data_IF_188803195348
#
_entry.id   IF_188803195348
#
_cell.length_a   1.000
_cell.length_b   1.000
_cell.length_c   1.000
_cell.angle_alpha   90.00
_cell.angle_beta   90.00
_cell.angle_gamma   90.00
#
_symmetry.space_group_name_H-M   'P 1'
#
loop_
_entity.id
_entity.type
_entity.pdbx_description
1 polymer ?
#
# COMPACT_ATOMS: atom_id res chain seq x y z
N UNK A 1 10.62 24.64 14.63
CA UNK A 1 11.57 24.10 14.59
C UNK A 1 11.83 23.87 16.03
N UNK A 2 12.37 25.20 17.18
CA UNK A 2 12.76 25.01 18.38
C UNK A 2 11.40 23.77 19.44
N UNK A 3 10.09 24.03 19.17
CA UNK A 3 9.90 22.84 20.00
C UNK A 3 9.53 21.83 19.89
N UNK A 4 9.71 21.56 18.13
CA UNK A 4 9.85 19.73 18.02
C UNK A 4 11.39 19.28 18.39
N UNK A 5 12.27 19.81 18.02
CA UNK A 5 13.53 19.42 19.10
C UNK A 5 13.37 19.36 20.32
N UNK A 6 13.07 20.54 21.15
CA UNK A 6 12.75 20.00 22.51
C UNK A 6 11.65 18.70 23.07
N UNK A 7 10.82 18.67 22.74
CA UNK A 7 9.97 17.74 22.27
C UNK A 7 10.80 16.27 22.53
N UNK A 8 11.33 15.99 21.27
CA UNK A 8 12.18 14.75 21.04
C UNK A 8 12.72 14.74 22.39
N UNK A 9 14.38 16.01 22.39
CA UNK A 9 15.01 15.42 23.82
C UNK A 9 14.56 15.38 24.91
N UNK A 10 13.49 16.08 25.29
CA UNK A 10 13.04 15.99 26.92
C UNK A 10 11.75 14.47 26.52
N UNK A 11 11.76 13.98 25.46
CA UNK A 11 10.45 12.92 25.30
C UNK A 11 9.71 12.98 25.73
N UNK A 12 9.08 13.97 25.88
CA UNK A 12 7.79 15.05 26.29
C UNK A 12 7.06 15.09 24.62
N UNK A 13 6.37 13.77 24.53
CA UNK A 13 5.51 13.94 23.15
C UNK A 13 3.57 14.76 23.48
N UNK A 14 3.91 16.18 23.59
CA UNK A 14 2.95 17.02 24.02
C UNK A 14 1.86 17.21 22.26
N UNK A 15 0.56 16.71 22.24
CA UNK A 15 -0.37 17.10 21.27
C UNK A 15 0.41 18.59 20.41
N UNK A 16 0.74 18.05 19.45
CA UNK A 16 1.33 19.17 18.34
C UNK A 16 0.08 19.75 17.50
N UNK A 17 -0.18 20.92 17.81
CA UNK A 17 -1.30 21.04 16.80
C UNK A 17 -0.94 21.10 14.86
N UNK A 18 -2.01 20.36 14.65
CA UNK A 18 -2.20 20.33 12.81
C UNK A 18 -1.86 19.35 12.75
N UNK A 19 -1.14 18.04 13.35
CA UNK A 19 -0.89 16.81 12.90
C UNK A 19 -1.58 15.54 12.33
N UNK A 20 -1.91 15.16 11.00
CA UNK A 20 -2.70 14.70 10.94
C UNK A 20 -2.38 13.40 11.18
N UNK A 21 -4.12 13.02 12.30
CA UNK A 21 -3.65 11.92 12.73
C UNK A 21 -4.95 10.62 12.35
N UNK A 22 -4.84 9.41 12.33
CA UNK A 22 -5.58 7.91 11.60
C UNK A 22 -6.55 7.74 12.63
N UNK A 23 -6.02 8.07 14.54
CA UNK A 23 -7.39 7.70 15.53
C UNK A 23 -6.26 8.61 16.78
N UNK A 24 -7.14 8.50 17.67
CA UNK A 24 -6.84 9.33 19.07
C UNK A 24 -6.73 7.96 19.81
N UNK A 25 -6.09 8.42 20.96
CA UNK A 25 -5.89 7.15 21.99
C UNK A 25 -7.04 7.10 22.78
N UNK A 26 -7.70 5.58 22.60
CA UNK A 26 -9.07 5.04 23.15
C UNK A 26 -8.75 4.98 24.80
N UNK A 27 -7.63 5.75 25.69
CA UNK A 27 -7.77 5.24 26.88
C UNK A 27 -8.59 6.99 27.26
N UNK A 28 -9.34 6.64 28.32
CA UNK A 28 -10.16 8.25 28.43
C UNK A 28 -9.57 9.10 29.19
N UNK A 29 -9.74 10.31 28.52
CA UNK A 29 -8.77 11.27 28.90
C UNK A 29 -7.77 12.03 28.47
N UNK A 30 -7.18 10.84 27.76
CA UNK A 30 -6.01 10.86 26.52
C UNK A 30 -6.62 11.28 25.34
N UNK A 31 -5.94 12.61 24.87
CA UNK A 31 -5.77 13.27 23.53
C UNK A 31 -4.66 13.19 22.92
N UNK A 32 -3.93 12.55 23.37
CA UNK A 32 -2.61 11.81 22.76
C UNK A 32 -3.32 10.99 21.00
N UNK A 33 -2.32 11.28 20.25
CA UNK A 33 -2.77 10.80 18.49
C UNK A 33 -2.26 8.91 18.97
N UNK A 34 -2.90 8.45 18.86
CA UNK A 34 -2.42 6.78 18.25
C UNK A 34 -1.03 6.64 17.61
N UNK A 35 -0.51 5.21 18.18
CA UNK A 35 1.31 4.82 16.99
C UNK A 35 0.23 5.07 15.97
N UNK A 36 0.48 5.31 14.36
CA UNK A 36 0.44 4.33 13.30
C UNK A 36 0.50 3.00 13.15
N UNK A 37 -0.55 2.77 12.63
CA UNK A 37 -0.23 1.29 11.87
C UNK A 37 -0.61 -0.24 12.42
N UNK A 38 -1.33 0.14 13.68
CA UNK A 38 -2.92 -0.83 14.03
C UNK A 38 -2.92 -0.20 15.50
N UNK A 39 -4.40 -0.56 15.79
CA UNK A 39 -5.20 -1.14 17.10
C UNK A 39 -4.70 -2.18 17.22
N UNK A 40 -4.83 -2.82 18.59
CA UNK A 40 -4.59 -3.89 18.96
C UNK A 40 -5.42 -5.14 18.77
N UNK A 41 -5.15 -6.34 18.09
CA UNK A 41 -6.14 -6.86 17.43
C UNK A 41 -6.73 -7.68 18.23
N UNK A 42 -6.63 -7.95 19.47
CA UNK A 42 -7.30 -8.47 20.51
C UNK A 42 -8.77 -7.78 21.09
N UNK A 43 -8.45 -6.51 21.50
CA UNK A 43 -9.30 -5.59 22.08
C UNK A 43 -9.47 -4.27 21.11
N UNK A 44 -9.27 -3.64 19.69
CA UNK A 44 -9.05 -2.93 18.68
C UNK A 44 -9.06 -1.90 19.34
N UNK A 45 -8.55 -1.19 20.24
CA UNK A 45 -7.94 -0.25 20.29
C UNK A 45 -7.01 0.72 20.03
N UNK A 46 -7.52 1.30 19.73
CA UNK A 46 -6.03 2.69 19.59
C UNK A 46 -5.28 3.19 20.35
N UNK A 47 -4.34 3.28 20.62
CA UNK A 47 -3.41 3.49 21.59
C UNK A 47 -1.68 4.29 21.72
N UNK A 48 -1.86 5.71 22.24
CA UNK A 48 -0.53 6.19 22.01
C UNK A 48 0.38 5.73 22.59
N UNK A 49 1.75 6.50 22.57
CA UNK A 49 3.21 5.80 22.43
C UNK A 49 3.23 5.32 24.37
N UNK A 50 2.10 6.04 25.10
CA UNK A 50 2.48 5.81 26.26
C UNK A 50 1.46 4.48 27.06
N UNK A 51 0.20 4.64 26.47
CA UNK A 51 -0.77 3.37 26.62
C UNK A 51 -0.09 2.24 25.91
N UNK A 52 0.43 1.99 25.37
CA UNK A 52 0.76 0.53 24.36
C UNK A 52 1.72 0.30 25.40
N UNK A 53 2.44 0.65 26.56
CA UNK A 53 2.82 -0.13 27.39
C UNK A 53 2.15 -0.99 28.35
N UNK A 54 3.33 -2.51 29.27
CA UNK A 54 2.63 -3.30 29.89
C UNK A 54 2.18 -2.63 30.51
N UNK A 55 2.33 -1.76 31.52
CA UNK A 55 1.83 -1.09 32.28
C UNK A 55 0.19 -0.81 32.07
N UNK A 56 -0.06 -0.33 31.07
CA UNK A 56 -1.82 0.54 30.83
C UNK A 56 -2.43 -1.36 29.64
N UNK A 57 -1.45 -1.64 28.78
CA UNK A 57 -2.34 -2.50 27.87
C UNK A 57 -1.17 -4.15 27.99
N UNK A 58 -2.15 -4.97 28.92
CA UNK A 58 -2.35 -6.32 28.94
C UNK A 58 -2.43 -7.15 27.57
N UNK A 59 -2.93 -6.89 26.54
CA UNK A 59 -3.50 -7.57 25.26
C UNK A 59 -1.68 -8.15 24.77
N UNK A 60 -1.71 -9.39 24.56
CA UNK A 60 0.03 -9.98 23.94
C UNK A 60 -0.49 -9.03 22.75
N UNK A 61 1.21 -8.99 22.30
CA UNK A 61 1.05 -8.04 21.01
C UNK A 61 1.12 -9.47 20.36
N UNK A 62 0.58 -8.78 18.50
CA UNK A 62 0.70 -9.91 17.47
C UNK A 62 1.91 -11.22 17.29
N UNK A 63 2.99 -10.73 17.69
CA UNK A 63 4.06 -11.66 17.48
C UNK A 63 3.95 -12.91 18.75
N UNK A 64 3.17 -12.25 20.21
CA UNK A 64 3.22 -13.43 21.35
C UNK A 64 2.05 -14.19 21.36
N UNK A 65 0.84 -13.80 20.22
CA UNK A 65 -0.28 -14.92 19.74
C UNK A 65 0.32 -15.99 19.37
N UNK A 66 -0.65 -17.45 20.17
CA UNK A 66 -0.06 -18.57 19.18
C UNK A 66 -1.05 -18.75 18.24
N UNK A 67 -0.77 -19.97 17.32
CA UNK A 67 -1.53 -20.27 15.84
C UNK A 67 -2.67 -19.69 16.18
N UNK A 68 -3.63 -20.81 17.02
CA UNK A 68 -4.96 -20.64 17.11
C UNK A 68 -5.67 -18.78 17.23
N UNK A 69 -5.00 -18.14 17.94
CA UNK A 69 -5.43 -16.55 18.51
C UNK A 69 -5.09 -15.97 17.09
N UNK A 70 -3.78 -16.31 16.38
CA UNK A 70 -3.73 -15.52 15.14
C UNK A 70 -4.92 -16.30 13.91
N UNK A 71 -5.03 -17.53 13.74
CA UNK A 71 -5.93 -17.87 12.85
C UNK A 71 -6.97 -17.26 13.14
N UNK A 72 -7.68 -17.25 14.39
CA UNK A 72 -9.00 -16.95 14.42
C UNK A 72 -9.13 -15.06 14.71
N UNK A 73 -8.36 -14.32 14.47
CA UNK A 73 -8.50 -12.92 14.42
C UNK A 73 -8.16 -12.48 13.13
N UNK A 74 -7.98 -13.46 12.04
CA UNK A 74 -8.18 -13.56 10.57
C UNK A 74 -9.23 -14.18 10.16
N UNK A 75 -10.07 -14.78 10.49
CA UNK A 75 -10.75 -15.59 10.03
C UNK A 75 -11.97 -14.65 10.98
N UNK A 76 -12.29 -13.73 12.20
CA UNK A 76 -13.43 -13.18 12.47
C UNK A 76 -13.59 -11.87 11.44
N UNK A 77 -11.93 -11.70 10.71
CA UNK A 77 -12.22 -10.52 9.63
C UNK A 77 -12.68 -10.90 8.71
N UNK A 78 -12.04 -11.67 7.88
CA UNK A 78 -12.58 -12.54 6.95
C UNK A 78 -14.02 -12.77 7.10
N UNK A 79 -14.45 -13.21 7.61
CA UNK A 79 -16.24 -13.64 8.07
C UNK A 79 -16.74 -12.14 8.30
N UNK A 80 -16.31 -11.07 8.92
CA UNK A 80 -16.84 -9.81 9.10
C UNK A 80 -17.43 -9.20 7.31
N UNK A 81 -15.96 -9.14 6.95
CA UNK A 81 -15.91 -8.98 5.31
C UNK A 81 -16.62 -9.00 4.48
N UNK A 82 -16.86 -10.71 4.50
CA UNK A 82 -17.92 -11.74 3.79
C UNK A 82 -19.11 -11.11 4.09
N UNK A 83 -19.17 -11.06 5.34
CA UNK A 83 -20.97 -10.83 5.45
C UNK A 83 -21.37 -9.43 5.64
N UNK A 84 -20.63 -8.59 5.16
CA UNK A 84 -21.02 -7.03 4.67
C UNK A 84 -20.96 -7.09 2.67
N UNK A 85 -20.27 -7.93 2.91
CA UNK A 85 -20.35 -8.24 1.06
C UNK A 85 -21.48 -8.85 0.66
N UNK A 86 -22.34 -8.07 -0.54
CA UNK A 86 -23.52 -8.31 -1.00
C UNK A 86 -22.96 -9.36 -2.47
N UNK A 87 -22.52 -10.91 -2.62
CA UNK A 87 -22.38 -11.26 -2.93
C UNK A 87 -22.96 -11.46 -5.00
N UNK A 88 -24.28 -11.36 -4.31
CA UNK A 88 -25.46 -11.53 -5.89
C UNK A 88 -25.30 -10.23 -6.80
N UNK A 89 -25.07 -8.68 -5.78
CA UNK A 89 -24.86 -7.63 -6.42
C UNK A 89 -23.09 -7.96 -7.14
N UNK A 90 -22.26 -8.10 -6.31
CA UNK A 90 -21.07 -8.47 -7.38
C UNK A 90 -21.26 -9.10 -8.42
N UNK A 91 -21.50 -10.52 -8.30
CA UNK A 91 -21.82 -11.16 -9.74
C UNK A 91 -22.58 -10.31 -10.57
N UNK A 92 -23.47 -9.71 -9.97
CA UNK A 92 -24.32 -8.88 -11.15
C UNK A 92 -23.11 -7.92 -11.90
N UNK A 93 -22.20 -7.04 -11.18
CA UNK A 93 -21.26 -6.01 -11.84
C UNK A 93 -20.56 -6.89 -12.63
N UNK A 94 -19.93 -8.24 -12.29
CA UNK A 94 -19.34 -8.32 -12.85
C UNK A 94 -19.70 -9.36 -13.87
N UNK A 95 -20.47 -10.23 -14.30
CA UNK A 95 -21.55 -10.71 -15.17
C UNK A 95 -21.63 -9.10 -16.32
N UNK A 96 -22.16 -8.09 -16.05
CA UNK A 96 -22.24 -6.76 -16.28
C UNK A 96 -21.13 -6.21 -17.35
N UNK A 97 -19.93 -6.24 -16.85
CA UNK A 97 -18.25 -6.21 -17.48
C UNK A 97 -17.72 -7.50 -18.10
N UNK A 98 -18.57 -8.59 -18.37
CA UNK A 98 -17.89 -9.57 -18.68
C UNK A 98 -18.98 -10.40 -20.05
N UNK A 99 -19.45 -9.43 -20.69
CA UNK A 99 -20.91 -9.41 -21.93
C UNK A 99 -21.72 -10.29 -21.24
N UNK A 100 -21.94 -10.02 -20.24
CA UNK A 100 -23.57 -10.69 -19.43
C UNK A 100 -23.19 -12.26 -19.03
N UNK A 101 -22.20 -13.01 -19.36
CA UNK A 101 -21.55 -13.90 -19.04
C UNK A 101 -21.59 -14.28 -17.28
N UNK A 102 -22.50 -15.36 -16.94
CA UNK A 102 -22.95 -15.35 -15.58
C UNK A 102 -21.70 -15.87 -14.47
N UNK A 103 -21.40 -15.96 -13.83
CA UNK A 103 -20.35 -15.77 -12.91
C UNK A 103 -20.90 -16.76 -11.56
N UNK A 104 -19.92 -17.66 -10.90
CA UNK A 104 -20.13 -18.10 -9.19
C UNK A 104 -18.83 -17.44 -8.31
N UNK A 105 -19.02 -16.65 -7.35
CA UNK A 105 -18.40 -16.37 -5.86
C UNK A 105 -17.66 -17.54 -6.01
N UNK A 106 -16.69 -17.83 -5.23
CA UNK A 106 -16.20 -18.83 -4.71
C UNK A 106 -15.10 -17.94 -3.21
N UNK A 107 -14.98 -17.92 -2.53
CA UNK A 107 -14.27 -17.72 -1.60
C UNK A 107 -13.18 -18.03 -1.37
N UNK A 108 -11.92 -17.33 -1.42
CA UNK A 108 -10.68 -17.08 -1.52
C UNK A 108 -9.98 -17.99 -0.56
N UNK A 109 -8.78 -18.90 -0.34
CA UNK A 109 -8.55 -19.37 1.01
C UNK A 109 -7.34 -18.30 1.88
N UNK A 110 -7.50 -18.55 3.18
CA UNK A 110 -6.55 -17.81 3.88
C UNK A 110 -5.94 -17.85 5.23
N UNK A 111 -5.93 -18.98 5.08
CA UNK A 111 -5.56 -19.78 6.46
C UNK A 111 -4.61 -21.19 5.53
N UNK A 112 -3.90 -21.88 6.42
CA UNK A 112 -3.40 -23.09 6.00
C UNK A 112 -1.79 -22.94 5.19
N UNK A 113 -1.13 -24.55 4.98
CA UNK A 113 0.12 -23.91 4.17
C UNK A 113 -0.62 -23.71 2.46
N UNK A 114 0.18 -22.97 2.01
CA UNK A 114 -0.12 -22.11 0.41
C UNK A 114 -0.99 -20.91 0.40
N UNK A 115 -1.03 -20.65 1.18
CA UNK A 115 -2.59 -19.53 1.48
C UNK A 115 -1.76 -18.02 -0.45
N UNK A 116 -2.41 -18.03 -1.03
CA UNK A 116 -2.27 -17.34 -2.39
C UNK A 116 -3.26 -16.21 -2.47
N UNK A 117 -4.34 -16.52 -2.01
CA UNK A 117 -5.62 -15.47 -2.03
C UNK A 117 -5.78 -14.52 -0.96
N UNK A 118 -4.76 -14.49 0.09
CA UNK A 118 -4.57 -13.27 1.02
C UNK A 118 -3.22 -12.79 1.21
N UNK A 119 -3.03 -11.35 0.85
CA UNK A 119 -2.24 -10.39 1.31
C UNK A 119 -2.56 -9.57 2.49
N UNK A 120 -1.09 -8.98 3.00
CA UNK A 120 -1.30 -7.98 4.06
C UNK A 120 -2.13 -7.21 4.24
N UNK A 121 -2.83 -6.33 3.41
CA UNK A 121 -3.94 -5.37 3.32
C UNK A 121 -5.21 -5.46 2.64
N UNK A 122 -5.51 -6.71 1.88
CA UNK A 122 -6.27 -7.44 0.56
C UNK A 122 -6.60 -8.75 0.82
N UNK A 123 -7.77 -9.37 0.67
CA UNK A 123 -8.41 -10.07 0.78
C UNK A 123 -8.83 -10.61 -0.97
N UNK A 124 -8.71 -11.79 -1.40
CA UNK A 124 -9.14 -12.29 -2.74
C UNK A 124 -10.21 -13.41 -2.76
N UNK A 125 -11.05 -13.19 -3.96
CA UNK A 125 -11.70 -14.18 -3.71
C UNK A 125 -11.87 -14.85 -5.38
N UNK A 126 -12.66 -15.86 -6.22
CA UNK A 126 -12.66 -16.15 -7.14
C UNK A 126 -13.97 -16.08 -7.66
N UNK A 127 -13.72 -15.19 -9.09
CA UNK A 127 -14.97 -15.23 -10.57
C UNK A 127 -14.91 -16.27 -11.18
N UNK A 128 -15.79 -17.35 -11.10
CA UNK A 128 -16.23 -18.45 -12.26
C UNK A 128 -16.87 -18.54 -13.10
N UNK A 129 -17.17 -17.83 -14.26
CA UNK A 129 -17.32 -17.88 -15.53
C UNK A 129 -17.88 -18.93 -16.36
N UNK A 130 -19.03 -19.25 -16.40
CA UNK A 130 -19.94 -20.15 -17.24
C UNK A 130 -18.83 -20.77 -18.05
N UNK A 131 -18.30 -20.07 -18.92
CA UNK A 131 -17.21 -20.68 -19.35
C UNK A 131 -16.28 -21.25 -18.90
N UNK A 132 -15.67 -21.34 -18.29
CA UNK A 132 -14.39 -21.62 -17.57
C UNK A 132 -13.32 -20.53 -17.03
N UNK A 133 -13.40 -19.11 -17.30
CA UNK A 133 -12.75 -17.70 -17.60
C UNK A 133 -12.76 -17.56 -15.83
N UNK A 134 -11.70 -17.19 -15.29
CA UNK A 134 -11.99 -17.15 -14.02
C UNK A 134 -10.95 -15.54 -13.98
N UNK A 135 -12.03 -14.40 -13.15
CA UNK A 135 -11.51 -13.53 -12.37
C UNK A 135 -10.97 -13.57 -10.57
N UNK A 136 -10.38 -12.79 -10.01
CA UNK A 136 -10.14 -12.48 -9.16
C UNK A 136 -10.39 -11.04 -8.62
N UNK A 137 -11.58 -11.22 -7.44
CA UNK A 137 -11.98 -9.78 -6.74
C UNK A 137 -11.09 -9.92 -5.83
N UNK A 138 -10.42 -8.23 -5.75
CA UNK A 138 -9.90 -7.97 -4.29
C UNK A 138 -10.56 -7.49 -3.65
N UNK A 139 -10.65 -7.43 -2.17
CA UNK A 139 -11.24 -6.46 -1.33
C UNK A 139 -10.40 -6.22 -0.34
N UNK A 140 -10.15 -4.60 0.24
CA UNK A 140 -9.37 -3.53 1.06
C UNK A 140 -9.89 -4.35 2.44
N UNK A 141 -8.77 -5.13 2.97
CA UNK A 141 -8.70 -6.27 4.43
C UNK A 141 -9.49 -4.40 5.92
N UNK A 142 -10.40 -4.99 6.32
CA UNK A 142 -11.19 -4.52 7.11
C UNK A 142 -11.34 -4.95 8.35
N UNK A 143 -10.55 -4.47 9.55
CA UNK A 143 -10.33 -3.00 10.16
C UNK A 143 -8.54 -3.20 9.96
N UNK A 144 -7.52 -3.03 9.37
CA UNK A 144 -6.65 -2.06 9.27
C UNK A 144 -7.17 -0.79 9.80
N UNK A 145 -6.96 -0.95 11.10
CA UNK A 145 -8.04 0.02 12.13
C UNK A 145 -8.46 1.37 12.18
N UNK A 146 -6.87 1.95 11.81
CA UNK A 146 -6.82 3.10 11.99
C UNK A 146 -6.65 4.08 10.86
N UNK A 147 -6.45 3.36 9.54
CA UNK A 147 -7.09 4.02 8.46
C UNK A 147 -8.01 4.06 7.64
N UNK A 148 -8.04 5.92 7.77
CA UNK A 148 -9.73 6.47 7.45
C UNK A 148 -10.03 5.65 5.97
N UNK A 149 -11.38 5.60 6.06
CA UNK A 149 -11.64 4.74 4.67
C UNK A 149 -11.93 5.55 3.22
N UNK A 150 -11.72 7.10 3.48
CA UNK A 150 -11.45 7.82 2.80
C UNK A 150 -9.90 7.13 1.58
N UNK A 151 -9.10 7.16 2.69
CA UNK A 151 -7.62 6.75 2.21
C UNK A 151 -7.59 5.19 1.58
N UNK A 152 -8.35 4.51 2.07
CA UNK A 152 -8.70 2.96 1.77
C UNK A 152 -9.30 2.85 0.04
N UNK A 153 -10.30 3.48 0.38
CA UNK A 153 -11.15 4.38 -1.04
C UNK A 153 -10.27 4.42 -2.48
N UNK A 154 -9.25 5.74 -1.92
CA UNK A 154 -8.37 6.20 -2.68
C UNK A 154 -7.46 5.59 -3.12
N UNK A 155 -6.82 4.25 -2.54
CA UNK A 155 -5.99 3.29 -2.89
C UNK A 155 -6.37 2.24 -3.76
N UNK A 156 -7.54 1.75 -3.23
CA UNK A 156 -8.39 1.42 -4.66
C UNK A 156 -8.82 2.08 -5.97
N UNK A 157 -8.81 3.51 -6.05
CA UNK A 157 -8.85 4.02 -7.08
C UNK A 157 -7.45 4.36 -7.98
N UNK A 158 -6.70 4.38 -7.05
CA UNK A 158 -5.63 4.34 -7.56
C UNK A 158 -4.66 3.11 -8.18
N UNK A 159 -5.00 2.23 -7.57
CA UNK A 159 -4.41 1.04 -7.77
C UNK A 159 -5.00 0.58 -9.47
N UNK A 160 -6.41 0.60 -9.54
CA UNK A 160 -6.80 0.47 -10.72
C UNK A 160 -6.72 1.24 -11.88
N UNK A 161 -6.47 2.65 -11.68
CA UNK A 161 -5.76 3.49 -12.60
C UNK A 161 -4.53 3.02 -13.39
N UNK A 162 -3.38 2.58 -11.92
CA UNK A 162 -2.30 2.19 -12.50
C UNK A 162 -2.40 1.06 -13.19
N UNK A 163 -3.28 0.09 -12.83
CA UNK A 163 -3.39 -1.09 -14.14
C UNK A 163 -4.22 -0.65 -15.05
N UNK A 164 -4.68 0.26 -15.40
CA UNK A 164 -5.55 0.68 -16.81
C UNK A 164 -4.03 1.06 -17.49
N UNK A 165 -3.07 2.27 -17.04
CA UNK A 165 -2.05 2.99 -17.34
C UNK A 165 -0.98 1.48 -17.75
N UNK A 166 -1.24 0.28 -17.12
CA UNK A 166 -0.02 -0.32 -17.37
C UNK A 166 -0.72 -1.56 -18.73
N UNK A 167 -2.01 -1.80 -18.53
CA UNK A 167 -2.10 -2.60 -19.93
C UNK A 167 -2.20 -1.98 -21.08
N UNK A 168 -1.81 -0.40 -21.00
CA UNK A 168 -1.83 0.10 -22.60
C UNK A 168 -0.28 -0.32 -22.96
N UNK A 169 0.83 -0.60 -22.12
CA UNK A 169 1.99 -0.74 -22.04
C UNK A 169 2.44 -2.16 -22.67
N UNK A 170 2.74 -2.68 -23.57
CA UNK A 170 3.01 -3.57 -24.39
C UNK A 170 4.83 -4.27 -23.79
N UNK A 171 4.98 -5.22 -23.51
CA UNK A 171 6.08 -5.51 -22.62
C UNK A 171 5.90 -5.71 -20.94
N UNK A 172 4.79 -4.66 -20.43
CA UNK A 172 4.94 -5.33 -18.64
C UNK A 172 3.71 -6.52 -19.15
N UNK A 173 3.83 -7.04 -17.95
CA UNK A 173 3.12 -8.33 -17.79
C UNK A 173 2.34 -8.15 -16.45
N UNK A 174 1.56 -7.40 -16.35
CA UNK A 174 0.25 -7.07 -15.38
C UNK A 174 -0.86 -7.77 -15.51
N UNK A 175 -1.75 -7.81 -14.46
CA UNK A 175 -3.12 -8.19 -14.46
C UNK A 175 -3.87 -7.12 -14.90
N UNK A 176 -4.69 -7.51 -16.24
CA UNK A 176 -5.74 -6.14 -16.55
C UNK A 176 -6.84 -6.55 -15.53
N UNK A 177 -7.59 -5.05 -15.06
CA UNK A 177 -8.56 -4.62 -14.06
C UNK A 177 -9.48 -4.70 -15.20
N UNK A 178 -10.82 -5.08 -14.34
CA UNK A 178 -12.43 -5.00 -15.51
C UNK A 178 -13.10 -3.72 -14.55
N UNK A 179 -12.86 -3.64 -13.29
CA UNK A 179 -13.64 -2.64 -13.00
C UNK A 179 -13.31 -2.81 -11.21
N UNK A 180 -13.93 -1.43 -10.40
CA UNK A 180 -13.73 -1.58 -9.19
C UNK A 180 -15.11 -0.70 -8.46
N UNK A 181 -15.17 -0.88 -7.53
CA UNK A 181 -16.18 -0.41 -6.68
C UNK A 181 -15.61 0.32 -5.48
N UNK A 182 -16.29 1.56 -5.16
CA UNK A 182 -15.77 1.89 -3.29
C UNK A 182 -17.15 2.20 -2.14
N UNK A 183 -16.84 1.81 -1.53
CA UNK A 183 -17.83 1.16 -0.29
C UNK A 183 -18.96 2.64 -0.16
N UNK A 184 -18.42 3.78 0.25
CA UNK A 184 -19.19 5.07 0.14
C UNK A 184 -19.83 5.59 -1.43
N UNK A 185 -19.77 4.89 -2.29
CA UNK A 185 -20.80 5.09 -3.78
C UNK A 185 -21.79 4.35 -3.45
N UNK A 186 -23.01 5.67 -3.51
CA UNK A 186 -24.22 5.49 -3.08
C UNK A 186 -25.05 4.25 -4.05
N UNK A 187 -24.24 3.91 -5.33
CA UNK A 187 -24.83 3.26 -6.35
C UNK A 187 -24.34 1.84 -6.37
N UNK A 188 -22.86 1.92 -5.43
CA UNK A 188 -22.55 0.03 -5.25
C UNK A 188 -23.36 -0.49 -4.25
N UNK A 189 -23.71 -1.50 -4.77
CA UNK A 189 -25.12 -2.24 -3.87
C UNK A 189 -24.52 -3.37 -3.34
N UNK A 190 -22.60 -3.89 -4.00
CA UNK A 190 -22.11 -4.72 -3.52
C UNK A 190 -21.73 -4.26 -2.07
N UNK A 191 -21.65 -3.04 -0.63
CA UNK A 191 -21.80 -2.95 0.16
C UNK A 191 -19.92 -2.86 0.69
N UNK A 192 -19.08 -3.17 0.21
CA UNK A 192 -17.75 -3.24 0.45
C UNK A 192 -16.72 -2.30 -0.75
N UNK A 193 -16.02 -1.74 -0.64
CA UNK A 193 -14.51 -1.72 -1.69
C UNK A 193 -14.06 -2.23 -2.28
N UNK A 194 -13.60 -2.67 -3.74
CA UNK A 194 -13.37 -4.08 -4.54
C UNK A 194 -12.46 -3.20 -5.51
N UNK A 195 -11.59 -4.65 -6.33
CA UNK A 195 -11.21 -4.58 -7.74
C UNK A 195 -11.29 -5.78 -8.46
N UNK A 196 -11.93 -5.89 -9.61
CA UNK A 196 -11.92 -7.23 -10.36
C UNK A 196 -10.97 -6.96 -11.36
N UNK A 197 -10.12 -7.98 -11.43
CA UNK A 197 -8.92 -8.27 -11.89
C UNK A 197 -8.91 -9.55 -13.08
N UNK A 198 -7.87 -10.07 -13.64
CA UNK A 198 -7.49 -11.37 -14.17
C UNK A 198 -6.91 -11.89 -13.52
N UNK A 199 -6.88 -13.12 -13.60
CA UNK A 199 -6.43 -14.06 -12.86
C UNK A 199 -4.79 -14.18 -13.36
N UNK A 200 -3.43 -13.47 -13.34
CA UNK A 200 -2.12 -13.83 -13.80
C UNK A 200 -2.00 -15.31 -13.11
N UNK A 201 -1.21 -15.92 -14.56
CA UNK A 201 -0.96 -17.30 -14.09
C UNK A 201 0.66 -17.07 -13.50
N UNK A 202 1.10 -18.16 -12.91
CA UNK A 202 2.45 -18.05 -12.05
C UNK A 202 2.19 -18.37 -10.48
N UNK A 203 3.56 -18.58 -10.59
CA UNK A 203 3.81 -18.50 -8.56
C UNK A 203 4.56 -17.29 -8.00
N UNK A 204 4.35 -16.82 -7.24
CA UNK A 204 5.39 -16.12 -6.40
C UNK A 204 6.94 -16.06 -5.94
N UNK A 205 7.66 -15.35 -6.84
CA UNK A 205 9.03 -15.50 -6.84
C UNK A 205 9.81 -15.82 -5.45
N UNK A 206 10.13 -16.62 -5.05
CA UNK A 206 10.85 -17.10 -4.12
C UNK A 206 12.56 -17.03 -4.40
N UNK A 207 13.12 -15.81 -3.92
CA UNK A 207 14.41 -15.41 -4.61
C UNK A 207 15.30 -16.45 -3.37
N UNK A 208 15.18 -16.63 -2.20
CA UNK A 208 15.70 -17.54 -1.80
C UNK A 208 16.03 -18.77 -1.81
N UNK A 209 15.25 -19.29 -2.87
CA UNK A 209 15.03 -20.91 -3.61
C UNK A 209 15.46 -20.68 -4.44
N UNK A 210 15.91 -20.07 -5.29
CA UNK A 210 16.41 -19.67 -6.67
C UNK A 210 18.06 -19.68 -6.73
N UNK A 211 18.82 -20.49 -7.70
CA UNK A 211 19.71 -20.42 -8.03
C UNK A 211 20.36 -19.16 -8.79
N UNK A 212 21.69 -19.09 -8.91
CA UNK A 212 22.25 -17.64 -9.12
C UNK A 212 21.83 -17.77 -10.73
N UNK A 213 21.88 -18.02 -12.04
CA UNK A 213 21.26 -18.36 -13.06
C UNK A 213 19.49 -18.16 -13.28
N UNK A 214 19.25 -18.67 -12.18
CA UNK A 214 17.67 -18.51 -11.76
C UNK A 214 17.40 -16.84 -11.64
N UNK A 215 18.35 -16.26 -10.70
CA UNK A 215 18.36 -14.89 -10.29
C UNK A 215 18.59 -14.07 -11.10
N UNK A 216 19.83 -14.07 -12.00
CA UNK A 216 19.80 -13.73 -12.99
C UNK A 216 18.91 -13.81 -14.11
N UNK A 217 18.41 -14.35 -14.12
CA UNK A 217 17.02 -14.44 -15.19
C UNK A 217 15.76 -13.83 -14.69
N UNK A 218 15.63 -13.84 -13.88
CA UNK A 218 14.40 -13.19 -13.28
C UNK A 218 14.90 -11.60 -13.34
N UNK A 219 16.01 -10.78 -12.54
CA UNK A 219 16.60 -10.01 -12.94
C UNK A 219 17.20 -9.19 -14.31
N UNK A 220 17.55 -9.79 -14.86
CA UNK A 220 17.21 -9.60 -16.66
C UNK A 220 15.57 -8.97 -16.87
N UNK A 221 15.36 -10.00 -16.94
CA UNK A 221 13.43 -9.44 -17.18
C UNK A 221 13.00 -7.84 -16.11
N UNK A 222 13.59 -8.00 -14.75
CA UNK A 222 12.98 -7.06 -14.38
C UNK A 222 14.00 -5.61 -15.15
N UNK A 223 14.97 -5.65 -15.35
CA UNK A 223 15.82 -4.74 -15.97
C UNK A 223 14.91 -4.06 -17.32
N UNK A 224 14.06 -5.17 -18.31
CA UNK A 224 13.48 -5.25 -19.58
C UNK A 224 12.43 -4.37 -19.02
N UNK A 225 11.31 -4.79 -17.83
CA UNK A 225 10.30 -3.54 -17.24
C UNK A 225 10.57 -2.99 -16.61
N UNK A 226 11.75 -2.41 -16.24
CA UNK A 226 12.10 -0.83 -15.86
C UNK A 226 12.53 -0.26 -16.76
N UNK A 227 13.41 -0.62 -18.18
CA UNK A 227 13.92 -0.25 -19.34
C UNK A 227 12.13 0.41 -20.09
N UNK A 228 11.09 -0.55 -20.14
CA UNK A 228 9.94 -0.19 -20.94
C UNK A 228 8.86 0.83 -19.76
N UNK A 229 8.86 0.70 -18.44
CA UNK A 229 8.58 1.92 -17.63
C UNK A 229 8.99 3.35 -17.61
N UNK A 230 10.32 3.02 -18.29
CA UNK A 230 11.20 4.28 -18.35
C UNK A 230 11.14 5.26 -19.58
N UNK A 231 10.54 4.57 -20.59
CA UNK A 231 9.73 5.03 -22.08
C UNK A 231 8.69 5.93 -21.74
N UNK A 232 7.60 6.13 -20.34
CA UNK A 232 6.46 6.92 -20.26
C UNK A 232 6.92 7.80 -18.68
N UNK A 233 7.44 8.85 -18.96
CA UNK A 233 7.46 9.71 -17.46
C UNK A 233 6.57 10.61 -17.50
N UNK A 234 6.06 11.16 -16.77
CA UNK A 234 5.43 11.69 -16.05
C UNK A 234 5.60 12.93 -15.49
N UNK A 235 5.17 14.14 -15.79
CA UNK A 235 5.14 15.49 -15.31
C UNK A 235 5.23 16.22 -13.55
N UNK A 236 4.60 15.30 -12.89
CA UNK A 236 4.84 15.18 -11.33
C UNK A 236 4.96 13.91 -10.83
N UNK A 237 5.63 14.05 -9.32
CA UNK A 237 5.05 12.80 -8.68
C UNK A 237 3.88 12.81 -7.74
N UNK A 238 3.20 12.16 -7.84
CA UNK A 238 1.57 11.67 -7.26
C UNK A 238 1.57 9.82 -7.76
N UNK A 239 0.18 9.93 -7.14
CA UNK A 239 -0.53 8.58 -7.40
C UNK A 239 -1.58 8.77 -8.42
N UNK A 240 -1.72 7.98 -9.82
CA UNK A 240 -2.54 7.59 -10.95
C UNK A 240 -3.79 7.18 -10.07
N UNK A 241 -4.99 8.47 -11.12
CA UNK A 241 -6.09 8.11 -10.58
C UNK A 241 -7.03 8.25 -11.73
N UNK A 242 -8.38 8.24 -12.04
CA UNK A 242 -8.57 8.71 -13.41
C UNK A 242 -9.70 10.00 -12.72
N UNK A 243 -9.89 10.28 -13.91
CA UNK A 243 -10.67 12.15 -13.47
C UNK A 243 -12.12 11.81 -14.17
N UNK A 244 -12.65 12.90 -13.86
CA UNK A 244 -14.50 12.79 -13.95
C UNK A 244 -14.39 12.29 -15.33
N UNK A 245 -13.81 12.54 -16.49
CA UNK A 245 -13.90 11.89 -18.35
C UNK A 245 -13.55 10.69 -18.21
N UNK A 246 -12.86 9.60 -17.25
CA UNK A 246 -12.26 8.66 -17.53
C UNK A 246 -10.79 8.46 -17.62
N UNK A 247 -10.04 9.88 -17.89
CA UNK A 247 -8.64 9.62 -18.29
C UNK A 247 -7.65 9.55 -16.77
N UNK A 248 -6.63 9.09 -17.29
CA UNK A 248 -5.79 8.77 -16.25
C UNK A 248 -4.93 10.18 -16.05
N UNK A 249 -4.69 10.71 -14.85
CA UNK A 249 -3.87 11.95 -14.48
C UNK A 249 -3.33 11.72 -13.07
N UNK A 250 -2.31 12.43 -12.94
CA UNK A 250 -1.59 12.58 -11.79
C UNK A 250 -1.90 13.03 -10.48
N UNK A 251 -2.42 12.73 -9.40
CA UNK A 251 -2.43 13.23 -8.42
C UNK A 251 -2.22 12.87 -7.15
N UNK A 252 -2.40 13.23 -5.98
CA UNK A 252 -1.90 13.42 -4.61
C UNK A 252 -1.21 12.02 -4.67
N UNK A 253 -0.03 11.54 -4.28
CA UNK A 253 0.26 10.69 -3.52
C UNK A 253 -0.32 9.63 -2.50
N UNK A 254 -0.88 8.63 -2.59
CA UNK A 254 -2.12 7.77 -2.42
C UNK A 254 -1.61 7.90 -0.03
N UNK A 255 -0.33 7.26 -0.10
CA UNK A 255 0.07 7.07 0.77
C UNK A 255 1.65 6.67 0.46
N UNK A 256 2.47 6.88 1.44
CA UNK A 256 3.84 5.62 1.44
C UNK A 256 3.29 4.17 1.82
N UNK A 257 4.51 3.30 1.20
CA UNK A 257 4.42 1.62 1.41
C UNK A 257 4.02 1.26 2.62
N UNK A 258 4.13 1.76 3.90
CA UNK A 258 3.44 1.47 5.34
C UNK A 258 1.77 2.34 5.29
N UNK A 259 1.66 2.51 4.87
CA UNK A 259 0.35 3.59 5.35
C UNK A 259 0.50 4.49 6.65
N UNK A 260 1.74 4.77 6.64
CA UNK A 260 2.58 5.52 7.57
C UNK A 260 1.55 6.81 7.26
N UNK A 261 1.51 7.64 5.62
CA UNK A 261 1.07 9.28 5.51
C UNK A 261 0.01 9.36 4.94
N UNK A 262 -0.91 10.16 4.78
CA UNK A 262 -1.86 10.44 4.26
C UNK A 262 -1.94 10.46 2.84
N UNK A 263 -2.60 11.11 1.86
CA UNK A 263 -2.83 11.86 0.78
C UNK A 263 -2.20 12.93 0.92
N UNK A 264 -0.99 13.45 0.13
CA UNK A 264 0.36 14.58 0.54
C UNK A 264 0.44 14.65 -1.27
N UNK A 265 0.73 16.09 -1.59
CA UNK A 265 1.23 16.17 -3.04
C UNK A 265 0.33 16.73 -3.84
N UNK A 266 -0.02 16.80 -5.34
CA UNK A 266 1.36 15.89 -5.82
C UNK A 266 2.17 17.10 -5.85
N UNK A 267 3.76 17.34 -6.70
CA UNK A 267 4.64 17.60 -6.54
C UNK A 267 4.90 17.87 -8.21
N UNK A 268 5.51 19.41 -8.62
CA UNK A 268 6.23 19.41 -9.54
C UNK A 268 7.48 19.35 -9.65
N UNK A 269 8.10 19.37 -8.42
CA UNK A 269 9.58 19.21 -8.70
C UNK A 269 10.16 18.10 -7.36
N UNK A 270 11.12 17.29 -7.72
CA UNK A 270 11.63 16.01 -6.84
C UNK A 270 12.39 17.02 -5.75
N UNK A 271 12.69 17.94 -5.32
CA UNK A 271 12.82 18.78 -4.21
C UNK A 271 12.05 18.52 -3.65
N UNK A 272 10.87 18.94 -4.04
CA UNK A 272 9.71 18.98 -3.12
C UNK A 272 9.15 18.04 -2.37
N UNK A 273 9.41 16.82 -3.82
CA UNK A 273 8.79 16.02 -3.37
C UNK A 273 9.45 14.70 -2.06
N UNK A 274 11.03 14.99 -2.18
CA UNK A 274 11.79 14.25 -0.80
C UNK A 274 11.84 15.24 0.64
N UNK A 275 12.10 17.03 0.50
CA UNK A 275 11.55 17.78 1.28
C UNK A 275 10.38 17.72 2.09
N UNK A 276 9.06 17.57 1.32
CA UNK A 276 7.62 17.43 1.69
C UNK A 276 7.07 15.95 2.56
N UNK A 277 8.00 15.52 1.62
CA UNK A 277 7.69 13.94 2.40
C UNK A 277 8.54 13.42 3.94
N UNK A 278 9.71 14.00 3.40
CA UNK A 278 10.68 14.23 5.09
C UNK A 278 9.66 14.81 5.98
N UNK A 279 9.37 15.76 6.22
CA UNK A 279 8.29 17.00 6.71
C UNK A 279 7.06 16.34 7.59
N UNK A 280 6.77 15.37 6.47
CA UNK A 280 5.39 14.86 7.48
C UNK A 280 6.21 13.57 8.42
N UNK A 281 6.79 13.05 7.98
CA UNK A 281 7.95 11.93 8.74
C UNK A 281 8.38 12.95 10.46
N UNK A 282 9.00 14.09 10.28
CA UNK A 282 9.34 14.71 11.04
C UNK A 282 8.22 15.03 12.20
N UNK A 283 7.10 15.57 11.44
CA UNK A 283 5.80 15.81 12.23
C UNK A 283 5.43 14.69 12.58
N UNK A 284 4.80 13.07 11.81
CA UNK A 284 4.57 12.42 12.96
C UNK A 284 5.54 11.54 14.05
N UNK A 285 7.21 11.52 13.98
CA UNK A 285 7.39 11.12 14.93
C UNK A 285 8.06 11.95 15.87
N UNK A 286 7.60 13.34 15.88
CA UNK A 286 7.37 14.31 17.07
C UNK A 286 6.59 14.45 17.56
N UNK A 287 5.54 13.93 16.75
CA UNK A 287 3.93 13.49 17.91
C UNK A 287 3.70 12.18 18.20
N UNK A 288 4.53 11.37 18.02
CA UNK A 288 4.76 10.43 18.50
C UNK A 288 3.92 9.08 18.22
N UNK A 289 3.63 9.57 16.74
CA UNK A 289 2.71 8.69 15.95
C UNK A 289 3.49 7.66 15.09
N UNK A 290 5.39 7.94 14.67
CA UNK A 290 5.92 6.50 14.60
C UNK A 290 6.93 7.02 14.59
N UNK A 291 7.68 5.55 14.86
CA UNK A 291 9.20 5.79 15.43
C UNK A 291 9.41 5.63 17.01
N UNK A 292 8.24 5.92 17.72
CA UNK A 292 8.11 6.10 18.98
C UNK A 292 9.22 5.45 20.24
N UNK A 293 9.54 4.24 19.61
CA UNK A 293 10.87 3.36 19.79
C UNK A 293 12.66 3.64 19.82
N UNK A 294 12.52 4.54 18.76
CA UNK A 294 14.02 5.44 18.55
C UNK A 294 13.35 6.60 17.82
N UNK A 295 12.46 7.66 18.56
CA UNK A 295 12.31 8.51 18.03
C UNK A 295 13.18 10.19 17.69
N UNK A 296 14.51 9.93 18.49
CA UNK A 296 15.74 10.93 18.26
C UNK A 296 16.61 10.11 17.09
N UNK A 297 16.57 8.89 16.45
CA UNK A 297 17.48 8.41 15.31
C UNK A 297 16.32 8.67 14.40
N UNK A 298 15.07 8.28 13.85
CA UNK A 298 14.37 8.29 12.98
C UNK A 298 14.10 10.03 12.77
N UNK A 299 14.57 11.32 13.70
CA UNK A 299 13.69 12.37 13.60
C UNK A 299 15.26 12.74 12.81
N UNK A 300 16.51 12.96 13.40
CA UNK A 300 17.80 13.12 12.38
C UNK A 300 17.93 12.17 11.39
N UNK A 301 17.33 11.09 10.93
CA UNK A 301 17.13 10.64 9.62
C UNK A 301 16.32 11.23 8.75
N UNK A 302 15.18 11.49 9.28
CA UNK A 302 14.42 12.34 8.13
C UNK A 302 14.70 14.03 8.06
N UNK A 303 15.26 14.70 9.19
CA UNK A 303 16.07 16.24 9.02
C UNK A 303 17.36 16.07 8.20
N UNK A 304 18.09 15.27 8.01
CA UNK A 304 19.02 14.90 7.31
C UNK A 304 18.37 14.73 6.16
N UNK A 305 17.80 13.96 5.49
CA UNK A 305 17.12 13.52 3.99
C UNK A 305 16.68 15.29 3.90
N UNK A 306 15.68 16.07 4.75
CA UNK A 306 15.26 17.02 4.28
C UNK A 306 16.12 18.27 3.70
N UNK A 307 17.30 18.29 4.81
CA UNK A 307 18.30 19.80 5.17
C UNK A 307 19.14 19.42 4.03
N UNK A 308 19.59 18.05 3.51
CA UNK A 308 21.19 18.12 2.83
C UNK A 308 21.06 16.93 1.82
N UNK A 309 19.99 15.94 2.14
CA UNK A 309 19.92 14.72 1.32
C UNK A 309 19.78 14.66 -0.08
N UNK A 310 18.38 15.17 0.11
CA UNK A 310 16.91 15.87 -0.33
C UNK A 310 18.17 16.17 -2.01
N UNK A 311 18.70 17.27 -1.58
CA UNK A 311 19.18 18.57 -2.63
C UNK A 311 20.25 17.32 -3.48
N UNK A 312 21.02 16.73 -2.56
CA UNK A 312 22.34 15.95 -3.31
C UNK A 312 21.66 14.86 -4.22
N UNK A 313 20.79 14.14 -3.94
CA UNK A 313 19.61 13.24 -4.77
C UNK A 313 19.59 14.36 -5.54
N UNK A 314 18.65 14.87 -6.08
CA UNK A 314 18.44 16.03 -7.30
C UNK A 314 19.51 16.58 -8.10
N UNK A 315 20.74 16.54 -7.45
CA UNK A 315 21.94 17.11 -8.32
C UNK A 315 22.28 15.98 -8.64
N UNK A 316 22.38 14.39 -8.33
CA UNK A 316 22.85 13.33 -9.34
C UNK A 316 22.37 13.35 -10.55
N UNK A 317 20.50 13.68 -10.33
CA UNK A 317 19.69 13.36 -11.78
C UNK A 317 20.28 14.39 -12.63
N UNK A 318 21.07 15.37 -12.63
CA UNK A 318 21.90 16.67 -13.76
C UNK A 318 22.05 15.97 -15.34
N UNK A 319 21.42 16.51 -16.29
CA UNK A 319 20.99 15.82 -17.38
C UNK A 319 19.68 15.31 -17.69
N UNK A 320 18.86 14.72 -17.20
CA UNK A 320 17.90 13.77 -16.97
C UNK A 320 16.68 14.65 -17.18
N UNK A 321 15.74 14.64 -17.57
CA UNK A 321 14.46 15.29 -17.55
C UNK A 321 13.46 15.83 -16.42
N UNK A 322 12.98 16.65 -16.12
CA UNK A 322 12.49 17.12 -14.79
C UNK A 322 11.16 15.98 -14.57
N UNK A 323 11.51 14.68 -15.08
CA UNK A 323 10.08 14.18 -15.43
C UNK A 323 10.60 12.89 -14.30
N UNK A 324 8.92 12.29 -13.93
CA UNK A 324 8.69 11.15 -12.73
C UNK A 324 8.57 9.66 -13.75
N UNK A 325 9.10 8.66 -12.92
CA UNK A 325 8.37 7.55 -13.90
C UNK A 325 7.91 6.25 -12.40
N UNK A 326 6.78 5.86 -12.70
CA UNK A 326 6.07 4.54 -12.19
C UNK A 326 6.63 3.95 -11.33
N UNK A 327 6.79 3.36 -9.96
CA UNK A 327 7.42 2.91 -9.09
C UNK A 327 6.10 1.80 -8.53
N UNK A 328 6.38 0.27 -8.58
CA UNK A 328 5.92 -0.57 -7.46
C UNK A 328 6.19 -0.03 -6.27
N UNK A 329 6.51 0.50 -5.39
CA UNK A 329 7.31 0.53 -3.76
C UNK A 329 7.49 -0.93 -3.37
N UNK A 330 6.91 -1.54 -3.96
CA UNK A 330 7.20 -3.12 -3.10
C UNK A 330 8.64 -3.94 -3.49
N UNK A 331 10.08 -3.71 -2.91
CA UNK A 331 10.91 -3.91 -3.08
C UNK A 331 11.47 -5.27 -2.90
N UNK A 332 10.58 -6.35 -2.67
CA UNK A 332 10.97 -7.51 -1.89
C UNK A 332 10.99 -8.71 -2.91
N UNK A 333 10.33 -8.66 -3.62
CA UNK A 333 10.21 -9.42 -5.14
C UNK A 333 9.28 -11.05 -5.34
N UNK A 334 8.44 -10.51 -3.74
CA UNK A 334 7.18 -11.65 -3.72
C UNK A 334 5.96 -11.47 -4.71
N UNK A 335 6.01 -9.95 -5.10
CA UNK A 335 5.30 -9.67 -5.59
C UNK A 335 5.37 -9.62 -7.79
N UNK A 336 5.91 -10.72 -7.64
CA UNK A 336 6.66 -11.19 -9.00
C UNK A 336 6.44 -12.44 -9.12
N UNK A 337 5.24 -12.81 -10.27
CA UNK A 337 4.97 -13.94 -10.82
C UNK A 337 6.08 -14.82 -11.63
N UNK A 338 6.14 -15.98 -11.51
CA UNK A 338 6.96 -16.70 -12.23
C UNK A 338 6.35 -18.15 -12.48
N UNK A 339 6.57 -18.59 -14.16
CA UNK A 339 6.38 -19.61 -14.01
C UNK A 339 7.93 -21.08 -13.84
N UNK A 340 7.82 -21.78 -14.68
CA UNK A 340 8.71 -23.45 -13.91
C UNK A 340 9.78 -23.06 -14.20
N UNK A 341 10.01 -22.14 -15.43
CA UNK A 341 11.48 -21.76 -16.46
C UNK A 341 11.95 -20.26 -15.80
N UNK A 342 11.21 -19.99 -14.63
CA UNK A 342 11.77 -18.50 -14.47
C UNK A 342 11.22 -17.11 -14.93
N UNK A 343 10.26 -17.46 -16.01
CA UNK A 343 10.01 -16.33 -16.90
C UNK A 343 9.25 -15.24 -15.54
N UNK A 344 8.99 -14.05 -15.90
CA UNK A 344 8.06 -13.45 -14.99
C UNK A 344 6.61 -13.34 -15.99
N UNK A 345 5.58 -13.61 -15.38
CA UNK A 345 4.11 -13.71 -16.14
C UNK A 345 3.42 -12.75 -15.59
N UNK A 346 3.99 -12.24 -14.36
CA UNK A 346 3.37 -10.78 -14.25
C UNK A 346 3.72 -10.06 -12.52
N UNK A 347 3.11 -8.91 -12.36
CA UNK A 347 3.96 -7.97 -11.38
C UNK A 347 2.03 -7.86 -10.98
N UNK A 348 2.11 -8.19 -9.54
CA UNK A 348 1.02 -7.94 -8.93
C UNK A 348 0.97 -7.59 -7.85
N UNK A 349 0.09 -6.51 -7.64
CA UNK A 349 -0.12 -6.15 -5.76
C UNK A 349 0.68 -4.36 -6.10
N UNK A 350 -0.01 -3.70 -7.17
CA UNK A 350 0.14 -2.21 -7.51
C UNK A 350 -0.35 -1.28 -6.45
N UNK A 351 -0.51 -1.54 -5.27
CA UNK A 351 -1.25 -0.88 -4.56
C UNK A 351 0.30 -0.22 -4.20
N UNK A 352 -0.63 1.52 -3.48
CA UNK A 352 0.73 2.32 -3.69
C UNK A 352 1.74 3.04 -4.33
N UNK A 353 1.38 2.06 -5.64
CA UNK A 353 2.31 2.69 -6.91
C UNK A 353 2.11 3.59 -7.01
N UNK A 354 2.90 4.65 -7.40
CA UNK A 354 3.40 6.30 -7.59
C UNK A 354 4.14 6.58 -8.19
N UNK A 355 3.96 7.86 -9.25
CA UNK A 355 5.06 8.28 -10.11
C UNK A 355 6.74 9.13 -9.15
N UNK A 356 7.73 8.91 -9.28
CA UNK A 356 8.50 9.47 -8.21
C UNK A 356 9.89 9.94 -9.20
N UNK A 357 10.43 10.69 -9.06
CA UNK A 357 12.15 10.94 -9.30
C UNK A 357 12.51 9.92 -9.99
N UNK A 358 13.47 9.83 -10.90
CA UNK A 358 13.65 8.79 -11.61
C UNK A 358 15.23 7.62 -10.49
N UNK A 359 15.20 8.34 -9.63
CA UNK A 359 17.10 7.79 -8.48
C UNK A 359 15.93 7.46 -7.66
N UNK A 360 14.77 7.13 -7.45
CA UNK A 360 13.55 6.84 -6.64
C UNK A 360 12.81 5.33 -7.51
N UNK A 361 12.62 5.55 -8.39
CA UNK A 361 11.96 4.89 -9.86
C UNK A 361 12.69 3.62 -9.63
N UNK A 362 13.95 3.64 -10.37
CA UNK A 362 14.96 2.69 -10.72
C UNK A 362 15.89 2.43 -9.70
N UNK A 363 16.07 3.00 -8.10
CA UNK A 363 16.70 2.60 -7.25
C UNK A 363 15.86 2.15 -5.88
N UNK A 364 16.72 2.41 -4.83
CA UNK A 364 15.80 1.54 -3.13
C UNK A 364 15.27 2.83 -3.42
N UNK A 365 13.54 2.61 -2.57
CA UNK A 365 13.08 3.69 -2.04
C UNK A 365 13.92 3.90 -0.96
N UNK A 366 14.42 5.04 -0.96
CA UNK A 366 15.09 5.89 0.06
C UNK A 366 13.74 6.51 1.04
N UNK A 367 12.65 7.06 1.10
CA UNK A 367 11.97 7.12 2.10
C UNK A 367 11.06 6.17 2.30
N UNK A 368 10.97 4.86 2.04
CA UNK A 368 10.11 3.71 2.89
C UNK A 368 11.21 2.19 3.07
N UNK A 369 12.42 2.97 3.50
CA UNK A 369 13.61 2.34 4.01
C UNK A 369 13.20 2.14 5.46
N UNK A 370 12.51 0.78 5.95
CA UNK A 370 12.50 0.73 7.23
C UNK A 370 13.18 0.40 8.29
N UNK A 371 13.25 2.01 9.28
CA UNK A 371 14.64 1.83 10.42
C UNK A 371 14.11 0.69 11.03
N UNK A 372 13.69 -0.39 11.08
CA UNK A 372 13.05 -1.76 12.27
C UNK A 372 14.37 -2.52 12.60
#
# INVERSE_FOLDING_TARGET
ALKWEEAIIQQTFDQLPNVPRFATCSVEQCSLSSVRGKSCPSCMRHLCMNHQSRDFHLCLPTSELDEEAWEKTITDEVTTLLAKTNIQALCAVATSLNRNKACTFTPGQYLGSGVVMMGCANYHAWLTFNDGEKWIVRFPRVPFSDIPNKLIEYLVTSEFATLKFLEEINGIPTAKAFGYGLASDADNLVGVSYIFMEAVPGTPYEAHTANPEQKRHVLSQVADILIEISKHPFRKAGSLILDDDGNLVVSDVASDRFVSLGQHGPYDTALDYFTSTAEQHLDLVADGQEFYQYPKEAYLFFRTLRDQAAAKLVAREKGKSSSFYLKHVDDKGDHLLVDKDYNITGIIDWQFARTVPACEAFGPSLITANLK
#
